data_IF_816349566644
#
_entry.id   IF_816349566644
#
_cell.length_a   1.000
_cell.length_b   1.000
_cell.length_c   1.000
_cell.angle_alpha   90.00
_cell.angle_beta   90.00
_cell.angle_gamma   90.00
#
_symmetry.space_group_name_H-M   'P 1'
#
loop_
_entity.id
_entity.type
_entity.pdbx_description
1 polymer ?
#
# COMPACT_ATOMS: atom_id res chain seq x y z
N UNK A 1 -16.74 18.80 -6.06
CA UNK A 1 -15.17 19.40 -5.44
C UNK A 1 -14.94 17.68 -4.91
N UNK A 2 -13.73 16.71 -5.34
CA UNK A 2 -13.70 15.47 -5.01
C UNK A 2 -12.46 16.02 -4.14
N UNK A 3 -13.03 16.04 -2.60
CA UNK A 3 -11.94 15.09 -1.72
C UNK A 3 -11.52 14.69 -1.77
N UNK A 4 -10.22 14.08 -2.29
CA UNK A 4 -8.95 13.70 -2.21
C UNK A 4 -8.85 13.16 -0.97
N UNK A 5 -9.29 12.59 -0.42
CA UNK A 5 -8.95 11.45 0.37
C UNK A 5 -7.73 12.25 1.35
N UNK A 6 -7.50 12.76 2.22
CA UNK A 6 -6.08 13.12 2.53
C UNK A 6 -5.37 11.87 3.28
N UNK A 7 -4.64 11.44 2.16
CA UNK A 7 -3.91 10.07 2.81
C UNK A 7 -2.91 10.61 3.75
N UNK A 8 -3.21 10.20 5.15
CA UNK A 8 -1.87 10.33 5.72
C UNK A 8 -0.84 9.44 5.90
N UNK A 9 0.44 10.58 6.31
CA UNK A 9 1.55 9.50 6.01
C UNK A 9 2.60 9.28 7.34
N UNK A 10 2.92 8.07 7.34
CA UNK A 10 3.15 7.10 8.82
C UNK A 10 4.68 7.37 8.44
N UNK A 11 5.58 7.90 9.46
CA UNK A 11 6.86 7.99 9.43
C UNK A 11 7.54 6.82 10.18
N UNK A 12 8.23 6.02 9.62
CA UNK A 12 9.44 4.54 10.79
C UNK A 12 8.94 5.06 12.26
N UNK A 13 8.99 5.93 13.33
CA UNK A 13 8.90 6.27 14.56
C UNK A 13 7.08 6.13 14.58
N UNK A 14 6.85 6.59 13.87
CA UNK A 14 4.98 6.46 14.25
C UNK A 14 4.45 5.23 13.64
N UNK A 15 4.89 4.49 12.77
CA UNK A 15 4.87 3.01 12.38
C UNK A 15 5.45 2.15 13.72
N UNK A 16 6.88 2.11 14.65
CA UNK A 16 7.05 1.99 15.87
C UNK A 16 6.10 1.80 16.97
N UNK A 17 5.58 3.14 16.91
CA UNK A 17 4.87 3.74 18.45
C UNK A 17 3.20 2.64 18.21
N UNK A 18 2.59 2.45 16.56
CA UNK A 18 1.85 2.25 16.17
C UNK A 18 1.48 0.62 16.31
N UNK A 19 2.35 0.17 15.75
CA UNK A 19 2.49 -1.44 15.41
C UNK A 19 3.06 -2.09 17.01
N UNK A 20 3.86 -1.44 17.62
CA UNK A 20 4.34 -1.94 18.91
C UNK A 20 5.66 -2.99 18.25
N UNK A 21 6.75 -2.35 17.27
CA UNK A 21 7.56 -3.05 16.51
C UNK A 21 8.78 -1.78 16.60
N UNK A 22 9.74 -2.99 16.72
CA UNK A 22 11.30 -2.21 16.52
C UNK A 22 11.36 -1.66 15.37
N UNK A 23 12.81 -0.17 15.17
CA UNK A 23 12.54 -0.14 13.59
C UNK A 23 13.45 -0.99 13.10
N UNK A 24 14.01 -1.92 13.69
CA UNK A 24 14.70 -2.92 12.59
C UNK A 24 13.18 -3.46 11.88
N UNK A 25 12.36 -4.19 12.64
CA UNK A 25 11.45 -4.75 11.87
C UNK A 25 10.25 -3.90 11.22
N UNK A 26 10.03 -3.04 11.70
CA UNK A 26 9.59 -1.97 10.50
C UNK A 26 10.44 -1.84 9.06
N UNK A 27 11.51 -1.72 9.52
CA UNK A 27 12.40 -1.83 8.01
C UNK A 27 12.13 -3.11 7.18
N UNK A 28 12.32 -4.58 8.17
CA UNK A 28 11.76 -5.67 7.05
C UNK A 28 10.48 -5.55 6.62
N UNK A 29 9.54 -5.42 7.34
CA UNK A 29 8.20 -5.28 6.30
C UNK A 29 8.13 -4.19 5.48
N UNK A 30 8.65 -3.14 5.31
CA UNK A 30 9.19 -2.52 4.17
C UNK A 30 9.50 -3.09 2.97
N UNK A 31 11.37 -3.80 3.28
CA UNK A 31 12.21 -4.58 2.82
C UNK A 31 11.57 -6.13 2.19
N UNK A 32 10.37 -6.73 3.17
CA UNK A 32 9.74 -7.81 2.39
C UNK A 32 8.30 -7.68 1.48
N UNK A 33 8.27 -6.23 1.35
CA UNK A 33 6.73 -5.82 0.71
C UNK A 33 5.62 -5.90 1.33
N UNK A 34 5.71 -5.92 2.29
CA UNK A 34 4.43 -6.38 3.63
C UNK A 34 4.17 -4.82 3.79
N UNK A 35 4.96 -3.76 3.75
CA UNK A 35 4.72 -2.47 3.94
C UNK A 35 4.97 -1.69 2.38
N UNK A 36 4.69 -1.11 1.78
CA UNK A 36 4.95 -0.41 1.13
C UNK A 36 5.18 1.65 1.53
N UNK A 37 6.15 1.68 1.23
CA UNK A 37 6.48 3.19 1.44
C UNK A 37 7.42 3.99 0.55
N UNK A 38 7.41 5.36 0.60
CA UNK A 38 8.07 6.28 -0.41
C UNK A 38 8.69 7.58 0.57
N UNK A 39 9.80 7.92 -0.29
CA UNK A 39 10.19 8.93 0.31
C UNK A 39 9.54 10.77 -0.06
N UNK A 40 8.99 11.32 0.92
CA UNK A 40 8.71 12.24 1.40
C UNK A 40 9.22 13.38 1.80
N UNK A 41 9.69 14.32 1.03
CA UNK A 41 11.24 15.33 1.84
C UNK A 41 12.15 14.84 2.03
N UNK A 42 12.50 13.36 1.67
CA UNK A 42 13.67 12.58 1.74
C UNK A 42 13.24 11.48 3.14
N UNK A 43 12.05 11.49 3.36
CA UNK A 43 12.01 10.86 4.85
C UNK A 43 11.16 10.08 3.86
N UNK A 44 11.56 8.09 4.40
CA UNK A 44 10.68 7.10 4.40
C UNK A 44 9.33 7.59 5.03
N UNK A 45 8.17 7.51 4.83
CA UNK A 45 7.13 7.51 5.11
C UNK A 45 5.90 6.44 4.22
N UNK A 46 4.48 5.50 5.02
CA UNK A 46 4.22 4.68 4.94
C UNK A 46 2.59 5.35 4.94
N UNK A 47 1.93 5.39 3.75
CA UNK A 47 0.57 5.90 4.09
C UNK A 47 -0.30 4.88 5.29
N UNK A 48 -0.85 5.50 5.80
CA UNK A 48 -1.94 4.77 7.23
C UNK A 48 -2.76 3.82 6.91
N UNK A 49 -3.70 4.17 5.29
CA UNK A 49 -4.51 3.20 5.23
C UNK A 49 -3.95 1.82 4.58
N UNK A 50 -2.90 1.53 4.70
CA UNK A 50 -1.88 0.44 4.88
C UNK A 50 -2.11 -0.48 6.39
N UNK A 51 -2.34 0.34 7.22
CA UNK A 51 -2.56 -0.11 8.21
C UNK A 51 -3.78 -0.74 8.73
N UNK A 52 -4.48 -1.74 9.40
CA UNK A 52 -5.46 -2.32 10.09
C UNK A 52 -5.63 -2.90 11.04
N UNK A 53 -6.19 -2.32 11.82
CA UNK A 53 -6.33 -2.86 13.34
C UNK A 53 -4.59 -3.82 14.38
N UNK A 54 -3.70 -2.18 13.96
CA UNK A 54 -2.54 -2.72 14.56
C UNK A 54 -1.42 -3.24 13.72
N UNK A 55 -2.36 -3.55 12.27
CA UNK A 55 -1.18 -4.54 11.68
C UNK A 55 -0.86 -4.08 10.25
N UNK A 56 0.31 -4.38 9.66
CA UNK A 56 -0.28 -4.32 7.56
C UNK A 56 -1.04 -5.02 7.15
N UNK A 57 -1.72 -4.27 6.26
CA UNK A 57 -2.89 -5.15 5.36
C UNK A 57 -2.58 -6.27 4.75
N UNK A 58 -3.10 -7.17 5.31
CA UNK A 58 -3.01 -8.85 4.94
C UNK A 58 -2.55 -8.55 3.13
N UNK A 59 -3.49 -8.18 2.70
CA UNK A 59 -3.69 -8.49 1.24
C UNK A 59 -2.56 -7.31 0.59
N UNK A 60 -1.91 -6.50 1.36
CA UNK A 60 -0.94 -5.88 0.63
C UNK A 60 0.24 -6.48 -0.10
N UNK A 61 0.80 -7.76 0.75
CA UNK A 61 1.98 -7.88 -0.22
C UNK A 61 1.68 -8.81 -0.96
N UNK A 62 0.83 -9.79 -1.30
CA UNK A 62 0.58 -10.22 -2.83
C UNK A 62 -0.07 -9.44 -3.54
N UNK A 63 -0.91 -8.47 -3.16
CA UNK A 63 -0.94 -7.43 -4.23
C UNK A 63 0.23 -7.17 -4.83
N UNK A 64 1.60 -6.19 -4.18
CA UNK A 64 2.90 -5.99 -4.18
C UNK A 64 3.42 -6.72 -5.48
N UNK A 65 3.60 -8.17 -4.87
CA UNK A 65 3.86 -9.12 -5.77
C UNK A 65 3.27 -9.19 -7.13
N UNK A 66 2.04 -9.01 -7.05
CA UNK A 66 1.39 -9.03 -8.38
C UNK A 66 1.64 -8.07 -9.37
N UNK A 67 1.26 -7.44 -8.54
CA UNK A 67 1.91 -5.59 -9.36
C UNK A 67 3.40 -5.83 -9.89
N UNK A 68 4.37 -6.27 -8.98
CA UNK A 68 5.92 -6.65 -9.43
C UNK A 68 6.29 -7.61 -10.77
N UNK A 69 5.50 -8.63 -10.46
CA UNK A 69 5.22 -9.64 -11.96
C UNK A 69 4.47 -8.79 -13.17
N UNK A 70 3.78 -8.46 -13.29
CA UNK A 70 3.33 -7.30 -13.90
C UNK A 70 4.39 -6.26 -13.92
N UNK A 71 5.99 -5.89 -13.92
CA UNK A 71 6.62 -5.01 -14.27
C UNK A 71 6.53 -3.82 -13.66
N UNK A 72 5.58 -3.56 -12.73
CA UNK A 72 5.80 -2.30 -11.67
C UNK A 72 6.80 -2.25 -10.77
N UNK A 73 7.24 -1.05 -10.64
CA UNK A 73 8.03 -0.67 -9.67
C UNK A 73 7.77 -0.21 -8.11
N UNK A 74 8.11 -0.04 -6.97
CA UNK A 74 7.32 -0.01 -5.89
C UNK A 74 6.71 1.77 -5.86
N UNK A 75 7.57 2.55 -6.33
CA UNK A 75 6.54 3.87 -6.68
C UNK A 75 4.69 3.70 -7.35
N UNK A 76 5.10 2.94 -8.61
CA UNK A 76 4.02 2.66 -9.74
C UNK A 76 3.21 2.06 -8.73
N UNK A 77 3.47 0.88 -7.87
CA UNK A 77 2.48 0.09 -7.29
C UNK A 77 2.14 1.16 -6.11
N UNK A 78 2.88 1.96 -5.24
CA UNK A 78 2.05 2.94 -4.44
C UNK A 78 1.10 3.97 -5.61
N UNK A 79 1.58 4.47 -6.73
CA UNK A 79 1.07 5.46 -6.80
C UNK A 79 -0.43 4.62 -7.30
N UNK A 80 -0.47 3.59 -8.15
CA UNK A 80 -1.73 2.98 -8.45
C UNK A 80 -2.49 2.54 -7.47
N UNK A 81 -1.96 2.21 -5.89
CA UNK A 81 -2.60 1.31 -4.92
C UNK A 81 -3.18 2.63 -4.35
N UNK A 82 -3.02 4.16 -4.30
CA UNK A 82 -3.59 4.97 -3.14
C UNK A 82 -4.50 6.04 -4.64
N UNK A 83 -4.34 5.57 -5.96
CA UNK A 83 -5.42 6.03 -7.04
C UNK A 83 -6.60 5.94 -7.20
N UNK A 84 -7.48 6.65 -7.60
CA UNK A 84 -8.89 5.87 -8.20
C UNK A 84 -8.51 4.48 -9.32
N UNK A 85 -9.40 3.41 -9.06
CA UNK A 85 -9.19 2.55 -10.28
C UNK A 85 -10.56 2.69 -10.55
N UNK A 86 -10.87 2.87 -12.12
CA UNK A 86 -12.38 3.10 -12.84
C UNK A 86 -13.11 1.60 -12.87
N UNK A 87 -12.28 0.80 -13.26
CA UNK A 87 -12.89 -0.93 -12.89
C UNK A 87 -13.31 -1.17 -11.40
N UNK A 88 -12.43 -0.89 -10.76
CA UNK A 88 -12.87 -1.13 -8.98
C UNK A 88 -13.69 0.00 -8.61
N UNK A 89 -13.94 1.26 -9.29
CA UNK A 89 -14.77 2.14 -8.64
C UNK A 89 -14.51 3.19 -7.48
N UNK A 90 -13.38 2.53 -6.87
CA UNK A 90 -12.59 3.14 -5.62
C UNK A 90 -10.81 2.89 -6.04
N UNK A 91 -10.63 3.29 -4.81
CA UNK A 91 -8.61 3.06 -5.05
C UNK A 91 -8.46 1.15 -4.50
N UNK A 92 -7.62 0.80 -5.36
CA UNK A 92 -7.22 -0.68 -5.01
C UNK A 92 -7.15 -0.79 -3.60
N UNK A 93 -6.51 0.14 -2.66
CA UNK A 93 -6.79 -0.19 -1.23
C UNK A 93 -7.73 0.35 -0.49
N UNK A 94 -8.81 0.94 -1.11
CA UNK A 94 -9.96 1.12 -0.50
C UNK A 94 -10.85 -0.22 -0.53
N UNK A 95 -10.55 -1.05 -2.12
CA UNK A 95 -11.26 -2.06 -2.39
C UNK A 95 -10.64 -3.28 -1.66
N UNK A 96 -9.09 -3.78 -1.02
CA UNK A 96 -8.46 -4.74 -0.62
C UNK A 96 -9.53 -4.31 0.99
N UNK A 97 -9.12 -3.46 1.33
CA UNK A 97 -10.18 -2.87 2.78
C UNK A 97 -10.89 -3.68 2.94
N UNK A 98 -11.83 -3.41 1.70
CA UNK A 98 -13.31 -4.04 1.55
C UNK A 98 -13.47 -4.98 1.03
N UNK A 99 -12.60 -6.20 1.13
CA UNK A 99 -12.24 -7.70 1.06
C UNK A 99 -12.30 -7.73 -0.34
N UNK A 100 -12.24 -6.73 -1.28
CA UNK A 100 -11.90 -7.15 -2.73
C UNK A 100 -10.82 -8.10 -3.36
N UNK A 101 -9.84 -8.54 -2.38
CA UNK A 101 -8.92 -9.29 -3.45
C UNK A 101 -8.91 -9.28 -4.62
N UNK A 102 -9.74 -10.48 -4.78
CA UNK A 102 -9.64 -10.94 -6.38
C UNK A 102 -9.82 -10.54 -7.13
N UNK A 103 -10.79 -8.86 -7.03
CA UNK A 103 -10.79 -8.00 -8.00
C UNK A 103 -9.95 -7.06 -8.22
N UNK A 104 -9.14 -7.04 -7.34
CA UNK A 104 -8.24 -6.11 -7.14
C UNK A 104 -7.15 -6.61 -8.13
N UNK A 105 -6.68 -8.15 -7.86
CA UNK A 105 -5.58 -8.79 -8.59
C UNK A 105 -5.50 -9.26 -9.96
N UNK A 106 -7.14 -9.41 -10.07
CA UNK A 106 -8.02 -9.52 -11.32
C UNK A 106 -6.88 -8.20 -12.04
N UNK A 107 -7.38 -7.01 -11.83
CA UNK A 107 -7.40 -5.54 -12.35
C UNK A 107 -5.68 -5.45 -12.39
N UNK A 108 -4.68 -5.80 -11.61
CA UNK A 108 -3.44 -5.78 -11.61
C UNK A 108 -2.55 -6.65 -12.53
N UNK A 109 -3.57 -7.83 -12.43
CA UNK A 109 -2.89 -8.64 -13.85
C UNK A 109 -2.98 -7.94 -15.03
N UNK A 110 -4.15 -7.48 -15.26
CA UNK A 110 -4.69 -7.08 -16.26
C UNK A 110 -3.45 -5.69 -16.97
N UNK A 111 -3.01 -5.43 -16.03
CA UNK A 111 -2.39 -4.06 -16.10
C UNK A 111 -0.57 -4.23 -17.03
N UNK A 112 -0.35 -5.75 -16.55
CA UNK A 112 1.08 -6.07 -17.01
C UNK A 112 0.91 -7.08 -18.44
N UNK A 113 0.69 -6.18 -19.32
CA UNK A 113 0.73 -6.24 -21.11
C UNK A 113 1.01 -5.23 -22.17
#
# INVERSE_FOLDING_TARGET
MNESPSTHWLTVPDLTELLGLKVSQVRRLIEEGALLASKIDGVWQVPDVFIVDGAPLRELRGTVVVLSDAGFSSDESMTWLLSSEPSLGVSPVEALRAGRKAEVRRVAQALGF
#
